data_IF_230454356993
#
_entry.id   IF_230454356993
#
_cell.length_a   1.000
_cell.length_b   1.000
_cell.length_c   1.000
_cell.angle_alpha   90.00
_cell.angle_beta   90.00
_cell.angle_gamma   90.00
#
_symmetry.space_group_name_H-M   'P 1'
#
loop_
_entity.id
_entity.type
_entity.pdbx_description
1 polymer ?
#
# COMPACT_ATOMS: atom_id res chain seq x y z
N UNK A 1 2.20 14.33 17.03
CA UNK A 1 3.08 12.99 16.32
C UNK A 1 4.50 13.50 15.90
N UNK A 2 5.61 13.27 16.50
CA UNK A 2 6.75 13.86 15.72
C UNK A 2 7.44 12.98 15.01
N UNK A 3 8.18 13.94 13.72
CA UNK A 3 8.75 12.85 13.33
C UNK A 3 9.88 12.09 12.91
N UNK A 4 10.20 12.27 14.57
CA UNK A 4 10.88 10.56 15.28
C UNK A 4 10.28 9.81 15.43
N UNK A 5 8.89 9.73 15.49
CA UNK A 5 7.99 8.33 16.04
C UNK A 5 7.57 7.72 14.51
N UNK A 6 7.41 8.49 13.49
CA UNK A 6 6.91 8.08 12.35
C UNK A 6 8.14 7.38 11.59
N UNK A 7 9.19 7.88 11.63
CA UNK A 7 10.70 7.19 11.48
C UNK A 7 10.73 5.84 12.19
N UNK A 8 10.24 6.15 13.58
CA UNK A 8 10.47 4.72 14.35
C UNK A 8 10.08 3.08 13.77
N UNK A 9 8.37 4.11 13.75
CA UNK A 9 7.12 2.82 12.92
C UNK A 9 8.04 2.03 11.74
N UNK A 10 8.40 3.20 10.64
CA UNK A 10 9.58 2.49 9.64
C UNK A 10 10.32 1.82 9.68
N UNK A 11 10.91 2.35 10.55
CA UNK A 11 12.01 1.36 11.12
C UNK A 11 11.84 0.07 11.67
N UNK A 12 10.83 -0.13 12.74
CA UNK A 12 10.33 -1.80 13.06
C UNK A 12 9.45 -2.16 12.04
N UNK A 13 9.10 -1.66 10.73
CA UNK A 13 8.31 -2.92 9.51
C UNK A 13 10.33 -3.24 8.98
N UNK A 14 11.42 -2.80 8.44
CA UNK A 14 12.46 -2.90 7.70
C UNK A 14 12.93 -4.51 8.56
N UNK A 15 12.99 -4.24 9.97
CA UNK A 15 13.63 -4.65 10.92
C UNK A 15 13.05 -6.09 11.08
N UNK A 16 12.06 -6.71 10.55
CA UNK A 16 11.63 -7.67 10.97
C UNK A 16 11.20 -8.95 9.63
N UNK A 17 12.36 -8.32 8.54
CA UNK A 17 12.80 -9.33 7.42
C UNK A 17 13.23 -10.33 7.92
N UNK A 18 12.92 -11.54 8.85
CA UNK A 18 13.19 -12.73 8.90
C UNK A 18 12.97 -13.82 7.02
N UNK A 19 12.84 -13.07 5.81
CA UNK A 19 12.91 -13.47 4.58
C UNK A 19 13.96 -14.66 4.48
N UNK A 20 13.19 -15.83 3.95
CA UNK A 20 13.86 -16.97 3.74
C UNK A 20 14.69 -16.74 2.76
N UNK A 21 16.31 -17.28 2.27
CA UNK A 21 16.88 -17.30 1.15
C UNK A 21 15.99 -17.76 -0.49
N UNK A 22 15.18 -18.70 0.27
CA UNK A 22 14.17 -19.21 -0.85
C UNK A 22 12.75 -17.97 -1.39
N UNK A 23 12.76 -16.98 -0.38
CA UNK A 23 12.09 -15.97 -0.56
C UNK A 23 12.51 -15.08 -1.55
N UNK A 24 13.79 -14.45 -1.02
CA UNK A 24 14.90 -13.20 -1.22
C UNK A 24 14.90 -13.90 -2.98
N UNK A 25 15.43 -14.88 -3.59
CA UNK A 25 15.30 -15.17 -4.42
C UNK A 25 14.12 -15.60 -5.31
N UNK A 26 12.77 -15.85 -5.01
CA UNK A 26 11.73 -15.77 -5.62
C UNK A 26 11.53 -14.13 -6.04
N UNK A 27 11.72 -12.95 -4.97
CA UNK A 27 11.47 -11.73 -5.44
C UNK A 27 12.47 -11.27 -6.44
N UNK A 28 13.31 -11.11 -6.41
CA UNK A 28 14.22 -11.49 -7.24
C UNK A 28 14.19 -11.90 -8.76
N UNK A 29 14.05 -13.28 -9.31
CA UNK A 29 13.22 -13.72 -9.90
C UNK A 29 12.21 -13.36 -10.67
N UNK A 30 10.69 -13.18 -9.60
CA UNK A 30 9.84 -12.20 -10.64
C UNK A 30 9.76 -10.73 -10.94
N UNK A 31 10.89 -10.11 -9.94
CA UNK A 31 11.22 -8.77 -10.86
C UNK A 31 11.96 -8.78 -11.95
N UNK A 32 12.60 -9.95 -12.16
CA UNK A 32 13.80 -9.94 -13.20
C UNK A 32 12.98 -10.90 -14.64
N UNK A 33 11.61 -11.34 -13.70
CA UNK A 33 11.12 -12.36 -14.93
C UNK A 33 9.87 -11.09 -15.99
N UNK A 34 9.67 -10.03 -15.23
CA UNK A 34 8.44 -8.90 -15.40
C UNK A 34 9.38 -8.27 -16.43
N UNK A 35 10.66 -7.76 -16.31
CA UNK A 35 11.76 -6.91 -17.09
C UNK A 35 11.62 -6.66 -18.31
N UNK A 36 10.89 -5.61 -18.96
CA UNK A 36 10.91 -5.65 -20.57
C UNK A 36 12.54 -5.98 -21.22
N UNK A 37 13.15 -5.56 -20.22
CA UNK A 37 14.61 -5.63 -20.52
C UNK A 37 15.16 -7.35 -20.74
N UNK A 38 14.79 -7.89 -19.83
CA UNK A 38 14.86 -9.65 -19.81
C UNK A 38 14.12 -10.53 -21.18
N UNK A 39 12.87 -9.59 -21.60
CA UNK A 39 11.79 -9.94 -22.73
C UNK A 39 12.98 -9.58 -24.05
N UNK A 40 13.13 -8.56 -23.75
CA UNK A 40 14.20 -8.73 -25.13
C UNK A 40 15.63 -8.98 -25.09
N UNK A 41 16.24 -9.40 -24.14
CA UNK A 41 17.20 -10.36 -24.45
C UNK A 41 16.93 -11.72 -24.38
N UNK A 42 15.89 -12.33 -24.38
CA UNK A 42 15.65 -13.36 -24.25
C UNK A 42 15.69 -13.48 -25.75
N UNK A 43 14.06 -12.94 -26.07
CA UNK A 43 13.74 -12.74 -27.68
C UNK A 43 15.22 -12.93 -28.42
N UNK A 44 15.72 -11.54 -28.22
CA UNK A 44 17.68 -11.87 -28.93
C UNK A 44 18.41 -13.48 -28.94
N UNK A 45 18.58 -13.68 -27.56
CA UNK A 45 19.21 -15.09 -27.70
C UNK A 45 18.32 -16.57 -27.72
N UNK A 46 17.17 -16.39 -28.19
CA UNK A 46 16.09 -17.27 -29.73
C UNK A 46 16.55 -17.30 -30.34
N UNK A 47 16.64 -15.65 -31.51
CA UNK A 47 16.74 -15.24 -32.49
C UNK A 47 18.70 -15.73 -32.79
N UNK A 48 19.19 -16.04 -32.10
CA UNK A 48 20.70 -16.04 -32.41
C UNK A 48 21.01 -17.37 -32.20
N UNK A 49 20.09 -18.36 -31.40
CA UNK A 49 20.37 -19.96 -31.27
C UNK A 49 19.85 -20.15 -32.84
N UNK A 50 18.37 -19.62 -33.29
CA UNK A 50 17.75 -20.37 -34.68
C UNK A 50 18.55 -19.76 -35.51
N UNK A 51 19.54 -18.70 -35.74
CA UNK A 51 19.92 -18.26 -36.70
C UNK A 51 21.44 -19.40 -36.69
N UNK A 52 22.07 -19.54 -35.64
CA UNK A 52 23.82 -20.36 -35.35
C UNK A 52 23.04 -21.79 -35.93
N UNK A 53 21.87 -22.60 -35.14
CA UNK A 53 21.77 -23.58 -35.44
C UNK A 53 21.05 -24.30 -37.16
N UNK A 54 20.25 -22.84 -37.87
CA UNK A 54 19.74 -23.70 -39.10
C UNK A 54 20.76 -22.94 -40.08
N UNK A 55 21.72 -22.05 -39.95
CA UNK A 55 22.50 -21.03 -40.96
C UNK A 55 23.56 -21.46 -41.38
N UNK A 56 24.58 -21.73 -39.64
CA UNK A 56 25.66 -21.89 -39.06
C UNK A 56 25.93 -23.06 -39.46
N UNK A 57 25.20 -24.33 -39.10
CA UNK A 57 25.34 -25.57 -39.05
C UNK A 57 25.04 -26.67 -39.84
N UNK A 58 24.07 -25.92 -41.21
CA UNK A 58 23.80 -26.32 -42.18
C UNK A 58 22.78 -28.00 -41.74
N UNK A 59 22.15 -27.76 -40.84
CA UNK A 59 21.12 -28.44 -40.52
C UNK A 59 21.99 -30.11 -40.04
N UNK A 60 22.96 -30.04 -39.44
CA UNK A 60 23.91 -30.95 -39.13
C UNK A 60 24.11 -30.08 -37.63
N UNK A 61 23.55 -29.66 -37.00
CA UNK A 61 24.34 -29.18 -35.85
C UNK A 61 23.55 -29.85 -34.39
N UNK A 62 23.59 -29.52 -33.56
CA UNK A 62 22.92 -29.73 -32.36
C UNK A 62 21.62 -29.93 -31.88
N UNK A 63 20.90 -29.03 -32.75
CA UNK A 63 19.59 -28.99 -32.56
C UNK A 63 18.88 -28.94 -34.01
N UNK A 64 18.99 -29.41 -34.93
CA UNK A 64 18.21 -29.51 -36.29
C UNK A 64 17.00 -29.06 -35.88
N UNK A 65 16.27 -28.29 -37.14
CA UNK A 65 14.85 -28.11 -37.49
C UNK A 65 14.21 -29.28 -37.24
N UNK A 66 13.61 -29.72 -36.38
CA UNK A 66 12.42 -28.70 -35.99
C UNK A 66 12.81 -28.12 -34.43
N UNK A 67 14.07 -28.25 -34.25
CA UNK A 67 14.62 -27.62 -32.65
C UNK A 67 13.65 -27.99 -31.50
N UNK A 68 14.25 -29.35 -31.11
CA UNK A 68 13.42 -30.47 -30.38
C UNK A 68 13.78 -30.08 -29.11
N UNK A 69 15.18 -29.67 -28.95
CA UNK A 69 16.09 -29.19 -27.46
C UNK A 69 15.67 -27.54 -26.72
N UNK A 70 15.26 -26.69 -27.81
CA UNK A 70 14.78 -25.50 -27.43
C UNK A 70 13.05 -25.32 -27.06
N UNK A 71 12.60 -26.23 -27.95
CA UNK A 71 10.86 -26.62 -27.24
C UNK A 71 10.97 -26.89 -26.23
N UNK A 72 11.60 -28.27 -25.59
CA UNK A 72 11.80 -28.75 -24.09
C UNK A 72 12.31 -27.99 -23.31
N UNK A 73 13.05 -27.06 -23.75
CA UNK A 73 13.23 -26.34 -22.37
C UNK A 73 12.50 -25.15 -22.09
N UNK A 74 11.93 -24.65 -23.40
CA UNK A 74 10.62 -23.72 -23.52
C UNK A 74 9.36 -24.20 -22.74
N UNK A 75 9.29 -25.30 -22.93
CA UNK A 75 8.56 -25.85 -22.42
C UNK A 75 8.12 -25.98 -20.55
N UNK A 76 9.52 -26.74 -20.28
CA UNK A 76 9.87 -26.60 -18.92
C UNK A 76 9.92 -25.19 -18.36
N UNK A 77 10.35 -24.41 -18.70
CA UNK A 77 10.33 -22.44 -18.06
C UNK A 77 9.14 -22.14 -17.96
N UNK A 78 8.06 -22.52 -19.79
CA UNK A 78 6.69 -22.44 -19.35
C UNK A 78 5.84 -22.78 -18.11
N UNK A 79 6.10 -23.88 -18.02
CA UNK A 79 5.15 -24.84 -16.77
C UNK A 79 5.68 -24.45 -15.38
N UNK A 80 6.96 -24.06 -15.18
CA UNK A 80 7.43 -23.60 -13.84
C UNK A 80 7.11 -21.76 -13.52
N UNK A 81 6.64 -21.34 -14.99
CA UNK A 81 6.15 -19.72 -14.71
C UNK A 81 4.97 -19.82 -13.91
N UNK A 82 3.69 -20.29 -13.75
CA UNK A 82 2.01 -20.21 -13.49
C UNK A 82 2.89 -20.25 -11.78
N UNK A 83 3.33 -21.47 -11.31
CA UNK A 83 3.09 -21.58 -9.92
C UNK A 83 4.30 -20.59 -8.91
N UNK A 84 5.55 -19.71 -9.94
CA UNK A 84 6.42 -19.00 -9.47
C UNK A 84 5.14 -17.51 -9.69
N UNK A 85 4.74 -17.71 -10.56
CA UNK A 85 3.58 -16.12 -10.63
C UNK A 85 2.59 -16.45 -9.48
N UNK A 86 2.34 -17.20 -9.29
CA UNK A 86 1.69 -17.38 -8.00
C UNK A 86 1.89 -17.58 -6.59
N UNK A 87 3.20 -17.64 -6.78
CA UNK A 87 3.43 -17.39 -5.33
C UNK A 87 3.94 -16.31 -5.20
N UNK A 88 4.45 -15.36 -6.34
CA UNK A 88 4.60 -13.75 -5.62
C UNK A 88 3.30 -13.13 -5.98
N UNK A 89 2.80 -13.39 -5.86
CA UNK A 89 1.08 -12.73 -5.85
C UNK A 89 0.56 -13.09 -4.74
N UNK A 90 0.47 -14.39 -3.95
CA UNK A 90 0.13 -14.84 -2.91
C UNK A 90 0.41 -13.90 -1.98
N UNK A 91 2.12 -13.89 -1.88
CA UNK A 91 2.68 -12.85 -1.09
C UNK A 91 2.42 -11.57 -1.34
N UNK A 92 2.10 -10.70 -2.12
CA UNK A 92 1.97 -9.20 -2.44
C UNK A 92 0.32 -9.14 -1.93
N UNK A 93 -1.01 -10.47 -2.39
CA UNK A 93 -1.67 -10.27 -1.51
C UNK A 93 -1.46 -9.88 -0.03
N UNK A 94 -0.69 -11.10 0.42
CA UNK A 94 -0.70 -10.57 1.64
C UNK A 94 -0.14 -9.34 2.69
N UNK A 95 0.97 -8.80 1.77
CA UNK A 95 1.15 -8.02 2.29
C UNK A 95 0.06 -6.58 1.77
N UNK A 96 -0.57 -6.51 0.56
CA UNK A 96 -1.60 -5.68 0.63
C UNK A 96 -3.08 -5.90 1.69
N UNK A 97 -3.08 -6.62 2.58
CA UNK A 97 -4.10 -7.10 3.10
C UNK A 97 -3.38 -6.50 4.26
N UNK A 98 -2.29 -7.18 4.94
CA UNK A 98 -2.24 -5.97 6.10
C UNK A 98 -1.67 -4.54 5.79
N UNK A 99 -1.42 -4.32 5.25
CA UNK A 99 -1.68 -2.68 5.02
C UNK A 99 -2.85 -2.40 5.15
N UNK A 100 -3.52 -3.41 4.27
CA UNK A 100 -5.19 -2.64 4.51
C UNK A 100 -6.00 -2.12 6.11
N UNK A 101 -5.31 -3.66 6.52
CA UNK A 101 -5.91 -3.92 8.07
C UNK A 101 -5.10 -2.50 8.74
N UNK A 102 -3.80 -1.99 8.87
CA UNK A 102 -2.68 -1.05 9.44
C UNK A 102 -4.20 0.52 8.99
N UNK A 103 -4.61 0.19 8.11
CA UNK A 103 -5.35 1.46 7.29
C UNK A 103 -6.29 1.87 8.22
N UNK A 104 -7.03 0.15 7.99
CA UNK A 104 -8.61 0.09 8.58
C UNK A 104 -8.28 0.79 10.46
N UNK A 105 -7.34 0.40 11.31
CA UNK A 105 -7.29 0.73 12.28
C UNK A 105 -7.02 2.09 12.34
N UNK A 106 -6.28 2.93 11.32
CA UNK A 106 -5.48 4.18 11.40
C UNK A 106 -7.59 5.00 11.09
N UNK A 107 -8.27 4.91 10.68
CA UNK A 107 -9.28 5.37 10.55
C UNK A 107 -10.23 5.10 11.45
N UNK A 108 -10.20 3.85 12.16
CA UNK A 108 -10.95 3.59 13.43
C UNK A 108 -10.46 4.57 14.98
N UNK A 109 -9.39 5.18 14.68
CA UNK A 109 -8.66 5.72 15.26
C UNK A 109 -8.72 7.37 14.92
N UNK A 110 -9.38 7.54 13.90
CA UNK A 110 -9.41 9.04 13.95
C UNK A 110 -10.76 9.13 13.99
N UNK A 111 -12.13 8.26 13.33
CA UNK A 111 -12.97 8.50 13.66
C UNK A 111 -13.53 8.76 15.46
N UNK A 112 -12.63 7.70 15.96
CA UNK A 112 -12.80 8.02 17.73
C UNK A 112 -12.31 9.34 18.05
N UNK A 113 -11.29 10.04 17.78
CA UNK A 113 -10.75 11.19 17.90
C UNK A 113 -11.65 12.20 17.44
N UNK A 114 -12.58 12.57 16.02
CA UNK A 114 -13.46 13.65 15.94
C UNK A 114 -14.52 13.40 16.58
N UNK A 115 -15.22 12.10 17.27
CA UNK A 115 -15.75 11.94 17.81
C UNK A 115 -15.65 12.22 19.36
N UNK A 116 -14.49 12.30 19.99
CA UNK A 116 -14.06 13.06 21.06
C UNK A 116 -13.89 14.97 20.74
N UNK A 117 -13.66 14.71 19.32
CA UNK A 117 -13.59 16.46 19.21
C UNK A 117 -14.96 16.85 19.29
N UNK A 118 -15.30 16.55 18.69
CA UNK A 118 -17.09 16.96 18.58
C UNK A 118 -17.96 16.88 20.07
N UNK A 119 -17.87 15.53 20.94
CA UNK A 119 -17.97 16.19 22.52
C UNK A 119 -17.31 17.13 23.02
N UNK A 120 -16.08 17.61 22.75
CA UNK A 120 -15.51 18.87 23.53
C UNK A 120 -16.09 19.91 22.99
N UNK A 121 -16.16 19.60 21.89
CA UNK A 121 -17.36 20.69 21.14
C UNK A 121 -18.56 21.58 21.74
N UNK A 122 -19.31 20.77 21.71
CA UNK A 122 -20.45 20.16 22.28
C UNK A 122 -20.50 20.71 23.54
N UNK A 123 -19.77 20.15 24.34
CA UNK A 123 -19.51 21.02 25.88
C UNK A 123 -19.19 22.63 25.67
N UNK A 124 -18.42 22.85 25.25
CA UNK A 124 -17.88 24.54 25.01
C UNK A 124 -18.83 25.12 24.77
N UNK A 125 -19.94 24.70 23.77
CA UNK A 125 -20.64 25.65 23.32
C UNK A 125 -21.99 25.54 24.32
N UNK A 126 -21.95 24.39 25.04
CA UNK A 126 -23.19 24.50 26.39
C UNK A 126 -22.54 25.31 27.15
N UNK A 127 -21.92 25.25 27.51
CA UNK A 127 -21.19 26.30 28.75
C UNK A 127 -21.61 27.94 28.20
N UNK A 128 -21.07 28.09 27.01
CA UNK A 128 -20.92 29.32 26.66
C UNK A 128 -22.36 30.05 25.68
N UNK A 129 -23.17 28.91 25.52
CA UNK A 129 -24.70 29.08 25.73
C UNK A 129 -25.50 29.67 27.36
N UNK A 130 -25.14 29.16 27.93
CA UNK A 130 -25.34 29.46 29.64
C UNK A 130 -24.93 30.67 29.84
N UNK A 131 -23.71 31.21 29.82
CA UNK A 131 -22.89 32.13 30.09
C UNK A 131 -23.77 33.30 28.95
N UNK A 132 -24.12 33.20 28.32
CA UNK A 132 -25.19 34.38 27.48
C UNK A 132 -26.28 34.44 27.81
N UNK A 133 -27.04 33.62 28.42
CA UNK A 133 -28.15 33.42 28.43
C UNK A 133 -28.38 34.22 30.19
N UNK A 134 -27.50 34.45 30.49
CA UNK A 134 -27.04 34.76 32.01
C UNK A 134 -26.29 36.09 32.05
N UNK A 135 -25.61 36.32 31.10
CA UNK A 135 -25.73 37.89 30.50
C UNK A 135 -26.69 38.85 30.40
N UNK A 136 -27.95 38.19 29.09
CA UNK A 136 -29.09 38.18 28.59
C UNK A 136 -30.36 38.71 29.53
N UNK A 137 -30.43 38.07 31.22
CA UNK A 137 -30.82 38.23 31.99
C UNK A 137 -30.86 39.26 32.85
N UNK A 138 -29.05 39.34 33.01
CA UNK A 138 -28.77 40.54 33.85
C UNK A 138 -29.25 42.04 32.98
N UNK A 139 -28.98 42.02 31.51
CA UNK A 139 -29.11 42.70 31.02
C UNK A 139 -31.10 43.45 30.98
N UNK A 140 -32.07 42.34 30.72
CA UNK A 140 -33.43 42.61 31.13
C UNK A 140 -33.45 43.20 32.40
N UNK A 141 -33.13 42.89 33.41
CA UNK A 141 -33.15 43.38 34.65
C UNK A 141 -32.69 44.61 34.81
N UNK A 142 -31.53 44.84 34.03
CA UNK A 142 -31.38 46.31 34.47
C UNK A 142 -31.93 47.08 33.60
N UNK A 143 -32.57 46.86 33.00
CA UNK A 143 -33.44 47.31 31.81
C UNK A 143 -34.95 47.76 33.03
N UNK A 144 -35.41 46.84 33.10
CA UNK A 144 -36.65 46.78 34.49
C UNK A 144 -36.26 48.17 35.34
N UNK A 145 -35.21 47.81 35.91
CA UNK A 145 -35.03 48.59 37.26
C UNK A 145 -34.87 49.76 36.59
N UNK A 146 -34.22 50.23 35.78
CA UNK A 146 -34.14 51.40 35.13
C UNK A 146 -34.85 52.66 34.71
N UNK A 147 -36.48 51.32 33.79
CA UNK A 147 -38.31 51.84 33.66
C UNK A 147 -38.64 51.84 35.04
N UNK A 148 -38.56 51.07 36.21
CA UNK A 148 -39.26 51.16 37.52
C UNK A 148 -38.56 52.73 37.74
N UNK A 149 -37.67 52.55 37.96
CA UNK A 149 -37.12 54.72 38.59
C UNK A 149 -37.38 55.89 37.11
N UNK A 150 -37.61 55.21 36.65
CA UNK A 150 -38.23 56.68 35.66
C UNK A 150 -39.78 56.78 35.65
N UNK A 151 -40.55 55.90 36.36
CA UNK A 151 -42.26 55.89 36.72
C UNK A 151 -42.42 56.41 38.12
N UNK A 152 -41.04 56.86 38.69
CA UNK A 152 -41.68 57.24 40.06
C UNK A 152 -41.06 58.69 39.85
#
# INVERSE_FOLDING_TARGET
MTNKEINSIAELEDNNDKRTLGQRVADKVADFGGSWTFILSFLFFLIAWIITNAYFLLNKGFDPYPFILLNLILSCIAALQAPIIMMSQNRQEEKDRERAKKDFQINLKAEQEIRILQKKLDHILEHQHHELIVIQNKQTKLLEDIKSQLNK
#
